data_IF_913896512275
#
_entry.id   IF_913896512275
#
_cell.length_a   1.000
_cell.length_b   1.000
_cell.length_c   1.000
_cell.angle_alpha   90.00
_cell.angle_beta   90.00
_cell.angle_gamma   90.00
#
_symmetry.space_group_name_H-M   'P 1'
#
loop_
_entity.id
_entity.type
_entity.pdbx_description
1 polymer ?
#
# COMPACT_ATOMS: atom_id res chain seq x y z
N UNK A 1 4.81 -18.48 10.23
CA UNK A 1 5.05 -17.89 8.56
C UNK A 1 4.93 -19.29 7.79
N UNK A 2 4.00 -19.33 7.29
CA UNK A 2 3.63 -19.96 6.62
C UNK A 2 3.25 -20.12 4.56
N UNK A 3 4.16 -21.01 3.87
CA UNK A 3 4.11 -20.39 2.35
C UNK A 3 3.18 -20.18 1.49
N UNK A 4 1.77 -20.39 1.95
CA UNK A 4 0.40 -19.59 1.39
C UNK A 4 0.51 -18.12 1.38
N UNK A 5 1.32 -17.64 2.48
CA UNK A 5 1.18 -16.11 2.97
C UNK A 5 2.20 -15.42 1.97
N UNK A 6 3.19 -16.06 1.83
CA UNK A 6 4.80 -15.07 0.55
C UNK A 6 3.46 -14.93 -0.54
N UNK A 7 3.96 -13.76 -1.25
CA UNK A 7 3.56 -13.37 -2.81
C UNK A 7 3.89 -14.13 -3.19
N UNK A 8 2.54 -14.34 -4.44
CA UNK A 8 2.86 -15.29 -5.70
C UNK A 8 2.96 -14.54 -6.97
N UNK A 9 2.97 -15.66 -7.68
CA UNK A 9 2.82 -14.45 -9.61
C UNK A 9 1.97 -13.80 -9.60
N UNK A 10 2.05 -13.23 -10.72
CA UNK A 10 0.92 -12.57 -11.28
C UNK A 10 -0.31 -12.90 -11.82
N UNK A 11 -1.46 -12.45 -10.59
CA UNK A 11 -2.64 -13.10 -11.25
C UNK A 11 -3.78 -12.81 -12.38
N UNK A 12 -3.01 -13.98 -13.44
CA UNK A 12 -4.03 -13.82 -14.88
C UNK A 12 -5.65 -13.74 -15.25
N UNK A 13 -6.37 -14.51 -14.01
CA UNK A 13 -7.50 -14.90 -13.94
C UNK A 13 -8.30 -14.29 -12.84
N UNK A 14 -9.95 -14.38 -12.63
CA UNK A 14 -10.72 -13.50 -11.60
C UNK A 14 -10.82 -14.13 -10.60
N UNK A 15 -10.08 -15.43 -10.75
CA UNK A 15 -10.08 -16.69 -9.36
C UNK A 15 -8.98 -16.28 -8.32
N UNK A 16 -8.19 -16.18 -9.27
CA UNK A 16 -6.95 -15.60 -9.10
C UNK A 16 -6.61 -14.36 -8.08
N UNK A 17 -7.35 -13.40 -8.87
CA UNK A 17 -7.51 -11.95 -8.24
C UNK A 17 -8.63 -11.94 -7.22
N UNK A 18 -9.66 -12.89 -7.01
CA UNK A 18 -9.96 -12.92 -6.12
C UNK A 18 -9.49 -13.46 -4.44
N UNK A 19 -8.78 -14.66 -5.25
CA UNK A 19 -8.03 -15.18 -4.46
C UNK A 19 -6.84 -14.17 -3.28
N UNK A 20 -6.35 -13.82 -4.18
CA UNK A 20 -4.74 -12.87 -3.93
C UNK A 20 -5.26 -11.63 -2.93
N UNK A 21 -6.62 -11.04 -3.44
CA UNK A 21 -7.34 -10.50 -2.45
C UNK A 21 -8.05 -10.91 -1.12
N UNK A 22 -8.40 -11.54 -1.26
CA UNK A 22 -8.86 -11.90 0.17
C UNK A 22 -7.39 -12.62 0.90
N UNK A 23 -6.13 -13.41 0.08
CA UNK A 23 -4.67 -12.98 1.30
C UNK A 23 -4.39 -11.71 1.68
N UNK A 24 -4.28 -10.88 1.11
CA UNK A 24 -4.48 -9.32 1.17
C UNK A 24 -5.29 -8.67 2.24
N UNK A 25 -6.24 -9.25 2.70
CA UNK A 25 -7.02 -8.59 3.76
C UNK A 25 -7.95 -8.37 2.57
N UNK A 26 -7.77 -7.39 0.95
CA UNK A 26 -8.41 -6.36 0.37
C UNK A 26 -10.11 -7.18 -0.29
N UNK A 27 -10.80 -6.01 -0.52
CA UNK A 27 -12.01 -6.35 -1.54
C UNK A 27 -11.27 -6.54 -2.67
N UNK A 28 -12.22 -7.53 -3.03
CA UNK A 28 -12.10 -7.78 -4.83
C UNK A 28 -12.02 -6.92 -5.66
N UNK A 29 -12.57 -5.10 -5.44
CA UNK A 29 -12.63 -4.57 -6.28
C UNK A 29 -11.49 -3.62 -6.26
N UNK A 30 -11.23 -3.26 -4.87
CA UNK A 30 -9.94 -2.71 -4.32
C UNK A 30 -8.40 -2.73 -4.84
N UNK A 31 -8.68 -4.55 -5.05
CA UNK A 31 -6.85 -5.17 -5.25
C UNK A 31 -7.11 -4.79 -6.80
N UNK A 32 -6.10 -3.81 -7.24
CA UNK A 32 -5.49 -4.06 -8.02
C UNK A 32 -3.79 -4.46 -8.12
N UNK A 33 -2.89 -5.23 -9.15
CA UNK A 33 -1.69 -5.43 -9.03
C UNK A 33 -0.69 -4.47 -9.82
N UNK A 34 0.41 -4.01 -9.94
CA UNK A 34 1.51 -3.97 -10.99
C UNK A 34 1.91 -4.43 -12.28
N UNK A 35 1.45 -3.67 -13.44
CA UNK A 35 1.94 -3.80 -14.77
C UNK A 35 2.73 -5.20 -15.06
N UNK A 36 2.82 -5.88 -15.54
CA UNK A 36 3.62 -7.09 -15.74
C UNK A 36 4.44 -6.87 -17.18
N UNK A 37 5.66 -6.21 -16.24
CA UNK A 37 6.72 -5.63 -17.27
C UNK A 37 8.11 -6.64 -16.88
N UNK A 38 8.08 -7.57 -15.96
CA UNK A 38 8.95 -8.13 -15.73
C UNK A 38 9.89 -7.49 -14.15
N UNK A 39 9.60 -6.86 -13.79
CA UNK A 39 10.07 -6.03 -12.34
C UNK A 39 9.25 -5.68 -11.50
N UNK A 40 7.54 -5.69 -11.85
CA UNK A 40 6.83 -6.04 -10.92
C UNK A 40 6.72 -7.12 -9.86
N UNK A 41 6.21 -6.54 -8.61
CA UNK A 41 6.11 -7.91 -7.31
C UNK A 41 5.25 -9.03 -7.59
N UNK A 42 4.80 -9.23 -8.52
CA UNK A 42 3.66 -10.45 -8.86
C UNK A 42 2.78 -10.40 -8.20
N UNK A 43 1.90 -10.78 -7.34
CA UNK A 43 0.87 -10.49 -6.85
C UNK A 43 0.85 -9.67 -5.42
N UNK A 44 1.87 -8.72 -5.61
CA UNK A 44 1.29 -7.99 -4.80
C UNK A 44 0.63 -6.62 -4.50
N UNK A 45 -0.25 -6.23 -3.83
CA UNK A 45 -1.42 -5.24 -4.61
C UNK A 45 -0.34 -3.70 -4.44
N UNK A 46 -1.05 -2.95 -5.53
CA UNK A 46 -0.49 -1.43 -6.24
C UNK A 46 -1.99 -1.04 -4.51
N UNK A 47 -1.25 -0.24 -3.76
CA UNK A 47 -1.79 0.57 -2.79
C UNK A 47 -1.21 2.14 -3.21
N UNK A 48 -2.00 2.98 -3.18
CA UNK A 48 -1.93 4.19 -3.16
C UNK A 48 -0.82 4.76 -2.16
N UNK A 49 -0.16 5.60 -2.73
CA UNK A 49 1.32 6.22 -1.78
C UNK A 49 0.74 6.94 -1.03
N UNK A 50 0.55 7.38 0.12
CA UNK A 50 0.58 8.12 1.20
C UNK A 50 1.76 8.00 2.49
N UNK A 51 1.85 9.64 2.72
CA UNK A 51 2.45 9.71 3.93
C UNK A 51 2.57 9.27 5.41
N UNK A 52 2.51 8.86 6.25
CA UNK A 52 2.14 8.70 7.50
C UNK A 52 1.50 9.69 8.09
N UNK A 53 1.95 10.77 7.97
CA UNK A 53 1.00 11.90 8.31
C UNK A 53 0.09 12.28 8.19
N UNK A 54 -0.66 11.47 6.98
CA UNK A 54 -1.85 11.70 6.50
C UNK A 54 -2.87 10.97 7.13
N UNK A 55 -2.39 9.77 8.47
CA UNK A 55 -3.08 9.15 9.01
C UNK A 55 -3.76 9.78 10.53
N UNK A 56 -4.99 9.53 10.77
CA UNK A 56 -5.53 10.17 11.98
C UNK A 56 -4.26 9.91 13.52
N UNK A 57 -3.94 11.06 13.68
CA UNK A 57 -3.10 11.35 14.61
C UNK A 57 -3.50 10.92 16.11
N UNK A 58 -5.05 10.87 16.82
CA UNK A 58 -5.88 10.03 17.67
C UNK A 58 -6.27 8.74 17.41
N UNK A 59 -6.01 8.41 16.32
CA UNK A 59 -6.46 6.55 16.15
C UNK A 59 -5.91 5.74 17.10
N UNK A 60 -5.74 4.77 17.88
CA UNK A 60 -5.16 3.64 18.36
C UNK A 60 -4.85 2.46 17.41
N UNK A 61 -3.34 2.89 17.14
CA UNK A 61 -3.05 2.04 16.13
C UNK A 61 -1.85 0.77 16.58
N UNK A 62 -2.26 -0.23 16.36
CA UNK A 62 -1.19 -1.84 16.89
C UNK A 62 0.64 -1.44 16.92
N UNK A 63 0.51 -0.61 15.80
CA UNK A 63 2.13 0.09 15.70
C UNK A 63 1.60 1.16 15.48
N UNK A 64 1.48 1.92 16.68
CA UNK A 64 1.34 3.57 17.14
C UNK A 64 2.90 4.66 16.75
N UNK A 65 4.10 3.91 16.09
CA UNK A 65 5.12 4.91 15.73
C UNK A 65 4.56 5.32 14.66
N UNK A 66 4.24 3.97 13.10
CA UNK A 66 4.34 3.98 11.99
C UNK A 66 2.84 4.06 11.49
N UNK A 67 1.60 4.62 12.52
CA UNK A 67 0.39 4.58 12.31
C UNK A 67 -0.26 3.59 11.46
N UNK A 68 0.09 1.79 11.93
CA UNK A 68 -0.36 1.12 10.83
C UNK A 68 -0.93 0.07 12.15
N UNK A 69 -2.23 -0.80 10.96
CA UNK A 69 -2.72 -1.81 12.19
C UNK A 69 -2.07 -3.08 11.68
N UNK A 70 -2.73 -4.11 12.59
CA UNK A 70 -2.02 -5.34 11.90
C UNK A 70 -2.83 -5.92 11.04
N UNK A 71 -2.04 -6.86 10.01
CA UNK A 71 -2.59 -7.63 8.67
C UNK A 71 -3.11 -6.15 7.87
N UNK A 72 -2.55 -5.04 8.24
CA UNK A 72 -2.87 -4.29 7.01
C UNK A 72 -1.83 -4.17 5.88
N UNK A 73 -1.91 -4.57 5.02
CA UNK A 73 -1.03 -4.41 3.34
C UNK A 73 -0.32 -2.94 3.26
N UNK A 74 0.88 -3.37 3.16
CA UNK A 74 1.80 -2.84 3.29
C UNK A 74 2.13 -1.89 1.80
N UNK A 75 2.31 -0.30 1.75
CA UNK A 75 2.76 0.09 0.19
C UNK A 75 3.92 -0.68 -0.45
N UNK A 76 4.18 -0.93 -2.31
CA UNK A 76 5.34 -1.64 -2.23
C UNK A 76 6.50 -0.60 -1.96
N UNK A 77 6.79 0.52 -1.77
CA UNK A 77 7.46 1.62 -1.21
C UNK A 77 7.44 2.15 -0.23
N UNK A 78 6.90 1.32 0.98
CA UNK A 78 6.43 2.04 2.14
C UNK A 78 7.53 2.78 2.95
N UNK A 79 8.61 2.20 2.86
CA UNK A 79 9.87 3.21 3.16
C UNK A 79 10.26 4.45 3.13
N UNK A 80 9.77 4.77 2.10
CA UNK A 80 9.94 6.51 1.58
C UNK A 80 8.72 7.10 2.06
N UNK A 81 7.70 6.58 2.71
CA UNK A 81 6.49 7.76 2.98
C UNK A 81 6.54 7.65 4.80
N UNK A 82 7.36 7.09 5.20
CA UNK A 82 7.65 6.90 6.50
C UNK A 82 7.04 9.08 7.27
N UNK A 83 6.79 9.01 8.33
CA UNK A 83 6.61 10.11 8.64
C UNK A 83 7.61 11.53 8.14
N UNK A 84 9.10 10.97 8.21
CA UNK A 84 10.17 12.00 7.57
C UNK A 84 10.04 11.76 6.37
N UNK A 85 9.29 10.75 5.28
CA UNK A 85 10.08 10.69 3.89
C UNK A 85 9.19 11.58 3.16
N UNK A 86 8.99 11.34 1.96
CA UNK A 86 8.09 11.78 0.86
C UNK A 86 6.48 11.77 1.21
N UNK A 87 6.06 13.49 0.98
CA UNK A 87 5.07 12.72 0.81
C UNK A 87 4.58 13.57 -0.56
N UNK A 88 2.88 12.87 -0.98
CA UNK A 88 2.79 13.04 -2.27
C UNK A 88 1.68 13.94 -2.30
N UNK A 89 0.66 14.37 -1.38
CA UNK A 89 -0.36 15.44 -0.66
C UNK A 89 0.72 16.05 -0.26
N UNK A 90 2.04 16.49 -0.23
CA UNK A 90 2.76 17.91 0.25
C UNK A 90 1.64 18.38 -1.38
N UNK A 91 1.07 19.68 -0.58
CA UNK A 91 0.72 21.02 -1.70
C UNK A 91 2.72 21.50 -2.01
N UNK A 92 3.20 21.24 -2.78
CA UNK A 92 4.31 21.94 -3.31
C UNK A 92 3.71 23.31 -3.08
N UNK A 93 4.23 24.43 -2.27
CA UNK A 93 4.65 25.65 -2.72
C UNK A 93 5.50 25.82 -3.78
N UNK A 94 5.20 25.67 -5.15
CA UNK A 94 5.58 26.40 -6.03
C UNK A 94 5.54 27.73 -5.82
N UNK A 95 6.30 27.79 -5.37
CA UNK A 95 7.93 29.43 -6.19
C UNK A 95 6.04 30.04 -5.57
N UNK A 96 5.81 30.96 -3.98
CA UNK A 96 5.20 32.23 -4.00
C UNK A 96 3.66 32.19 -4.61
N UNK A 97 3.21 31.54 -5.37
CA UNK A 97 1.60 31.89 -5.66
C UNK A 97 0.63 31.73 -4.44
N UNK A 98 0.41 32.83 -3.86
CA UNK A 98 -1.10 32.81 -3.25
C UNK A 98 -2.41 32.50 -3.82
N UNK A 99 -3.14 31.49 -2.89
CA UNK A 99 -4.46 31.13 -3.05
C UNK A 99 -5.16 32.21 -2.02
#
# INVERSE_FOLDING_TARGET
>A
WHVDWKPARYPTTPAERAAAAKKYGLLPQDYETYENDGNAPGDYPKLEPFNELHRDPYEHYDYGQVKRNYNEPIPWDWDNYWSMGYDPAQQELRYNEPR
#
